data_IF_635164053486
#
_entry.id   IF_635164053486
#
_cell.length_a   1.000
_cell.length_b   1.000
_cell.length_c   1.000
_cell.angle_alpha   90.00
_cell.angle_beta   90.00
_cell.angle_gamma   90.00
#
_symmetry.space_group_name_H-M   'P 1'
#
loop_
_entity.id
_entity.type
_entity.pdbx_description
1 polymer ?
#
# COMPACT_ATOMS: atom_id res chain seq x y z
N UNK A 1 0.91 27.21 25.51
CA UNK A 1 0.10 26.00 24.81
C UNK A 1 1.44 25.08 24.92
N UNK A 2 1.56 24.25 25.53
CA UNK A 2 2.39 23.11 25.49
C UNK A 2 2.51 21.95 24.24
N UNK A 3 3.25 22.21 23.24
CA UNK A 3 3.35 21.40 22.26
C UNK A 3 3.54 19.96 22.74
N UNK A 4 2.58 18.96 22.32
CA UNK A 4 2.87 17.73 22.32
C UNK A 4 3.66 17.15 21.05
N UNK A 5 5.27 16.70 21.34
CA UNK A 5 5.55 15.62 20.30
C UNK A 5 5.02 14.71 19.99
N UNK A 6 4.33 14.61 18.62
CA UNK A 6 3.59 13.51 18.40
C UNK A 6 4.91 12.36 17.67
N UNK A 7 5.30 11.47 18.29
CA UNK A 7 6.41 10.62 17.83
C UNK A 7 5.83 9.38 16.82
N UNK A 8 6.10 9.19 15.37
CA UNK A 8 5.44 8.68 14.71
C UNK A 8 6.52 7.83 13.78
N UNK A 9 6.32 6.64 14.92
CA UNK A 9 7.43 5.10 14.60
C UNK A 9 6.71 4.93 13.58
N UNK A 10 7.64 5.09 12.47
CA UNK A 10 7.05 4.78 10.76
C UNK A 10 7.88 3.10 10.64
N UNK A 11 8.20 2.50 11.57
CA UNK A 11 8.24 0.75 11.39
C UNK A 11 7.03 0.18 11.75
N UNK A 12 6.38 0.48 13.10
CA UNK A 12 5.85 -0.25 13.58
C UNK A 12 4.26 0.60 12.55
N UNK A 13 4.04 1.45 11.64
CA UNK A 13 3.13 1.75 11.19
C UNK A 13 3.25 1.39 10.09
N UNK A 14 4.44 1.15 9.12
CA UNK A 14 4.61 0.49 7.77
C UNK A 14 4.92 -1.40 8.35
N UNK A 15 4.97 -2.27 9.39
CA UNK A 15 4.23 -3.29 9.52
C UNK A 15 2.85 -3.56 9.59
N UNK A 16 2.40 -2.77 10.49
CA UNK A 16 0.87 -2.64 10.11
C UNK A 16 0.24 -2.87 9.24
N UNK A 17 0.61 -1.69 8.17
CA UNK A 17 -0.02 -1.50 6.73
C UNK A 17 0.73 -2.96 6.08
N UNK A 18 1.35 -3.44 6.18
CA UNK A 18 1.66 -4.59 5.69
C UNK A 18 0.79 -5.74 6.10
N UNK A 19 0.58 -6.25 7.61
CA UNK A 19 -0.10 -7.08 7.82
C UNK A 19 -1.66 -7.41 7.27
N UNK A 20 -2.36 -5.71 7.35
CA UNK A 20 -3.26 -5.18 6.77
C UNK A 20 -3.59 -5.55 5.35
N UNK A 21 -2.34 -5.59 4.23
CA UNK A 21 -2.67 -5.82 2.96
C UNK A 21 -2.14 -7.39 2.56
N UNK A 22 -1.75 -8.02 3.64
CA UNK A 22 -1.93 -9.97 3.85
C UNK A 22 -2.57 -10.21 3.99
N UNK A 23 -3.28 -10.38 4.91
CA UNK A 23 -4.71 -10.24 5.55
C UNK A 23 -5.77 -9.78 4.69
N UNK A 24 -5.39 -9.20 3.44
CA UNK A 24 -6.99 -8.52 2.38
C UNK A 24 -6.71 -9.66 1.23
N UNK A 25 -4.86 -9.78 1.12
CA UNK A 25 -4.87 -10.78 0.30
C UNK A 25 -5.39 -12.14 0.53
N UNK A 26 -5.38 -12.61 1.97
CA UNK A 26 -5.82 -13.62 2.32
C UNK A 26 -6.75 -13.98 2.27
N UNK A 27 -8.10 -13.16 2.36
CA UNK A 27 -9.12 -13.25 2.28
C UNK A 27 -10.08 -13.27 1.03
N UNK A 28 -8.91 -13.07 -0.35
CA UNK A 28 -9.75 -13.12 -1.40
C UNK A 28 -8.36 -13.45 -2.27
N UNK A 29 -7.87 -14.45 -1.78
CA UNK A 29 -7.09 -15.36 -2.49
C UNK A 29 -7.15 -16.21 -3.51
N UNK A 30 -8.16 -16.23 -3.44
CA UNK A 30 -9.18 -16.69 -4.97
C UNK A 30 -9.26 -15.84 -6.37
N UNK A 31 -8.86 -14.44 -5.93
CA UNK A 31 -9.45 -13.48 -6.74
C UNK A 31 -7.96 -13.90 -7.65
N UNK A 32 -6.62 -13.37 -6.93
CA UNK A 32 -5.09 -12.49 -7.54
C UNK A 32 -4.57 -14.43 -7.42
N UNK A 33 -3.70 -14.57 -8.65
CA UNK A 33 -2.90 -15.78 -8.69
C UNK A 33 -1.79 -16.12 -7.78
N UNK A 34 -1.29 -14.52 -7.25
CA UNK A 34 -0.02 -14.03 -6.60
C UNK A 34 -0.27 -13.01 -5.88
N UNK A 35 0.11 -12.47 -4.86
CA UNK A 35 0.36 -11.10 -3.62
C UNK A 35 0.71 -10.53 -4.40
N UNK A 36 1.65 -10.45 -5.70
CA UNK A 36 2.35 -9.42 -6.48
C UNK A 36 0.89 -8.88 -7.31
N UNK A 37 0.39 -9.10 -8.22
CA UNK A 37 -1.06 -9.46 -8.33
C UNK A 37 -1.90 -8.62 -7.61
N UNK A 38 -2.32 -9.06 -6.55
CA UNK A 38 -3.47 -8.41 -5.79
C UNK A 38 -2.57 -7.00 -5.51
N UNK A 39 -1.27 -6.40 -5.11
CA UNK A 39 -0.98 -5.64 -5.03
C UNK A 39 -0.81 -4.44 -6.06
N UNK A 40 -0.72 -4.83 -7.48
CA UNK A 40 -1.14 -4.10 -8.83
C UNK A 40 -2.42 -4.14 -9.58
N UNK A 41 -3.31 -4.72 -8.57
CA UNK A 41 -4.96 -4.12 -8.85
C UNK A 41 -5.01 -3.00 -8.03
N UNK A 42 -4.43 -3.50 -6.54
CA UNK A 42 -5.09 -2.47 -5.37
C UNK A 42 -4.22 -1.00 -6.19
N UNK A 43 -2.90 -0.85 -6.87
CA UNK A 43 -2.17 0.33 -7.19
C UNK A 43 -2.72 0.64 -8.27
N UNK A 44 -3.44 0.13 -9.33
CA UNK A 44 -4.34 0.51 -10.30
C UNK A 44 -5.75 1.47 -9.77
N UNK A 45 -6.46 0.47 -8.98
CA UNK A 45 -7.29 1.01 -8.04
C UNK A 45 -7.05 2.40 -7.32
N UNK A 46 -6.06 2.84 -7.85
CA UNK A 46 -5.69 4.34 -6.26
C UNK A 46 -5.06 5.43 -7.25
N UNK A 47 -5.85 6.07 -7.77
CA UNK A 47 -5.81 7.51 -8.52
C UNK A 47 -4.10 8.08 -8.27
N UNK A 48 -3.88 8.24 -7.22
CA UNK A 48 -2.97 8.86 -6.54
C UNK A 48 -1.52 7.80 -6.41
N UNK A 49 -1.61 6.87 -6.76
CA UNK A 49 -0.87 5.66 -7.09
C UNK A 49 -0.18 5.88 -9.05
N UNK A 50 -1.16 6.22 -9.74
CA UNK A 50 -1.71 6.71 -10.88
C UNK A 50 -0.48 7.76 -11.13
N UNK A 51 -1.00 8.86 -10.44
CA UNK A 51 0.08 10.35 -10.53
C UNK A 51 1.34 10.11 -9.89
N UNK A 52 1.38 9.31 -9.08
CA UNK A 52 2.80 8.95 -8.58
C UNK A 52 3.51 8.28 -9.76
N UNK A 53 2.92 7.29 -10.00
CA UNK A 53 3.92 6.85 -11.38
C UNK A 53 3.64 7.57 -12.87
N UNK A 54 3.09 8.36 -12.89
CA UNK A 54 3.30 9.41 -14.17
C UNK A 54 4.46 9.96 -13.32
N UNK A 55 4.40 10.88 -12.38
CA UNK A 55 5.79 11.15 -11.83
C UNK A 55 7.20 10.73 -11.57
N UNK A 56 7.39 9.61 -11.91
CA UNK A 56 8.29 8.85 -11.98
C UNK A 56 8.61 7.81 -12.86
N UNK A 57 8.05 8.43 -14.12
CA UNK A 57 8.55 7.27 -14.91
C UNK A 57 8.03 6.46 -14.98
N UNK A 58 7.24 5.49 -14.85
CA UNK A 58 7.51 4.05 -14.15
C UNK A 58 6.35 3.83 -15.23
N UNK A 59 6.46 2.36 -16.10
CA UNK A 59 5.23 2.15 -16.68
C UNK A 59 4.23 1.62 -15.80
N UNK A 60 3.00 1.87 -15.52
CA UNK A 60 2.17 1.37 -14.34
C UNK A 60 2.35 -0.05 -14.82
N UNK A 61 2.56 -1.36 -14.34
CA UNK A 61 2.11 -2.75 -14.21
C UNK A 61 0.69 -3.02 -15.01
#
# INVERSE_FOLDING_TARGET
>A
MTTKIKTFDCVESKRKAQEALEKEFESRRREFASFSDFLNAKAAESTKTAEIWKRFGGKQP
#
